data_IF_560489308106
#
_entry.id   IF_560489308106
#
_cell.length_a   1.000
_cell.length_b   1.000
_cell.length_c   1.000
_cell.angle_alpha   90.00
_cell.angle_beta   90.00
_cell.angle_gamma   90.00
#
_symmetry.space_group_name_H-M   'P 1'
#
loop_
_entity.id
_entity.type
_entity.pdbx_description
1 polymer ?
#
# COMPACT_ATOMS: atom_id res chain seq x y z
N UNK A 1 27.03 17.80 27.09
CA UNK A 1 26.35 17.45 26.24
C UNK A 1 25.41 16.26 26.46
N UNK A 2 23.61 16.51 27.01
CA UNK A 2 22.87 15.71 27.94
C UNK A 2 22.44 14.81 26.73
N UNK A 3 23.20 13.16 26.93
CA UNK A 3 23.11 12.14 26.12
C UNK A 3 21.50 11.87 25.92
N UNK A 4 20.69 11.97 26.95
CA UNK A 4 19.22 11.96 26.90
C UNK A 4 18.65 12.58 26.07
N UNK A 5 18.94 13.85 25.81
CA UNK A 5 18.48 14.79 24.68
C UNK A 5 18.32 13.76 22.90
N UNK A 6 20.07 13.48 22.78
CA UNK A 6 20.02 12.73 21.91
C UNK A 6 19.36 11.61 21.32
N UNK A 7 19.37 10.66 22.67
CA UNK A 7 18.90 9.75 22.59
C UNK A 7 16.73 9.65 22.38
N UNK A 8 16.14 10.65 22.64
CA UNK A 8 14.96 11.12 22.60
C UNK A 8 15.10 11.39 21.08
N UNK A 9 15.75 12.47 20.66
CA UNK A 9 16.08 12.57 18.85
C UNK A 9 16.43 11.32 18.08
N UNK A 10 16.90 10.12 18.51
CA UNK A 10 17.41 9.16 18.26
C UNK A 10 15.92 8.01 17.45
N UNK A 11 15.17 8.08 18.54
CA UNK A 11 14.17 7.37 18.54
C UNK A 11 13.03 8.01 17.50
N UNK A 12 13.20 9.73 17.33
CA UNK A 12 12.15 9.82 16.12
C UNK A 12 12.98 10.39 14.32
N UNK A 13 14.22 10.09 14.69
CA UNK A 13 15.50 10.81 13.82
C UNK A 13 16.79 10.47 13.92
N UNK A 14 17.01 8.98 13.67
CA UNK A 14 18.14 8.61 14.23
C UNK A 14 19.32 9.07 12.99
N UNK A 15 19.38 9.90 12.46
CA UNK A 15 20.17 10.28 11.14
C UNK A 15 21.10 11.72 11.76
N UNK A 16 19.79 12.22 12.21
CA UNK A 16 20.03 13.63 13.02
C UNK A 16 20.66 14.01 14.20
N UNK A 17 20.46 12.54 15.16
CA UNK A 17 21.50 11.91 16.17
C UNK A 17 22.49 11.99 16.34
N UNK A 18 22.85 10.75 14.94
CA UNK A 18 24.36 10.68 14.95
C UNK A 18 25.42 11.76 14.16
N UNK A 19 24.90 12.65 13.14
CA UNK A 19 25.37 13.41 13.00
C UNK A 19 26.01 14.57 14.05
N UNK A 20 24.93 14.85 15.13
CA UNK A 20 25.24 16.07 16.13
C UNK A 20 26.59 15.16 17.04
N UNK A 21 26.85 14.13 16.93
CA UNK A 21 27.58 13.11 18.50
C UNK A 21 29.09 12.61 17.57
N UNK A 22 28.97 12.41 16.44
CA UNK A 22 30.34 12.02 15.93
C UNK A 22 31.31 12.53 14.36
N UNK A 23 30.35 13.28 13.96
CA UNK A 23 30.75 13.62 12.52
C UNK A 23 30.39 12.55 11.53
N UNK A 24 31.08 13.04 10.47
CA UNK A 24 31.03 12.29 8.75
C UNK A 24 31.67 10.77 9.08
N UNK A 25 30.67 9.55 9.76
CA UNK A 25 30.83 8.40 9.95
C UNK A 25 30.12 7.94 9.57
N UNK A 26 30.51 6.59 8.96
CA UNK A 26 29.62 5.83 8.14
C UNK A 26 28.58 4.95 8.58
N UNK A 27 28.35 5.55 10.11
CA UNK A 27 26.81 5.20 10.37
C UNK A 27 25.81 6.51 10.02
N UNK A 28 26.60 7.71 9.48
CA UNK A 28 25.24 8.41 9.06
C UNK A 28 24.49 8.22 7.48
N UNK A 29 25.97 7.35 6.73
CA UNK A 29 25.31 6.87 5.51
C UNK A 29 24.53 5.81 5.70
N UNK A 30 24.35 4.59 6.79
CA UNK A 30 23.67 3.83 6.86
C UNK A 30 22.34 4.38 7.42
N UNK A 31 21.92 5.17 8.16
CA UNK A 31 20.50 5.97 8.48
C UNK A 31 20.29 6.82 7.49
N UNK A 32 20.90 7.52 6.28
CA UNK A 32 20.34 8.16 5.09
C UNK A 32 19.60 6.87 4.46
N UNK A 33 20.32 6.06 4.39
CA UNK A 33 20.22 5.06 3.38
C UNK A 33 18.50 4.06 4.26
N UNK A 34 18.39 3.69 5.09
CA UNK A 34 17.46 3.51 5.77
C UNK A 34 16.37 4.08 5.46
N UNK A 35 16.44 5.66 5.98
CA UNK A 35 14.90 6.72 5.78
C UNK A 35 14.87 6.70 4.21
N UNK A 36 15.56 6.66 3.74
CA UNK A 36 15.53 6.94 2.35
C UNK A 36 15.02 5.47 1.66
N UNK A 37 15.18 4.13 2.20
CA UNK A 37 14.49 2.52 1.74
C UNK A 37 13.07 2.97 2.74
N UNK A 38 12.77 3.51 3.87
CA UNK A 38 11.50 3.49 4.86
C UNK A 38 10.39 4.46 3.56
N UNK A 39 11.04 5.49 2.94
CA UNK A 39 10.16 6.41 2.13
C UNK A 39 10.31 5.87 1.14
N UNK A 40 10.75 5.15 0.05
CA UNK A 40 10.25 4.56 -1.09
C UNK A 40 9.44 3.08 -0.82
N UNK A 41 9.68 2.64 0.32
CA UNK A 41 8.59 1.70 0.99
C UNK A 41 7.25 2.29 0.61
N UNK A 42 6.72 3.54 1.49
CA UNK A 42 5.71 4.23 1.84
C UNK A 42 5.40 4.57 0.30
N UNK A 43 6.26 5.44 -0.38
CA UNK A 43 5.66 5.45 -1.96
C UNK A 43 5.14 4.20 -3.01
N UNK A 44 5.86 3.32 -2.64
CA UNK A 44 5.48 2.27 -3.61
C UNK A 44 3.64 1.32 -2.61
N UNK A 45 3.82 1.61 -1.25
CA UNK A 45 2.66 1.28 -0.85
C UNK A 45 1.60 1.83 -1.40
N UNK A 46 1.59 3.30 -1.04
CA UNK A 46 0.35 4.13 -1.40
C UNK A 46 0.04 3.74 -2.99
N UNK A 47 1.02 4.14 -3.40
CA UNK A 47 0.66 3.11 -5.60
C UNK A 47 -0.02 2.11 -5.25
N UNK A 48 0.44 0.80 -4.51
CA UNK A 48 -0.25 -0.81 -4.35
C UNK A 48 -1.48 -0.20 -3.77
N UNK A 49 -2.41 0.38 -2.80
CA UNK A 49 -3.44 0.86 -2.54
C UNK A 49 -4.04 1.40 -3.33
N UNK A 50 -3.75 2.88 -4.17
CA UNK A 50 -4.33 3.51 -4.94
C UNK A 50 -5.17 2.07 -6.37
N UNK A 51 -3.68 1.14 -6.48
CA UNK A 51 -4.08 0.38 -7.81
C UNK A 51 -5.11 -0.42 -7.82
N UNK A 52 -4.94 -0.98 -5.79
CA UNK A 52 -5.68 -1.92 -5.78
C UNK A 52 -7.19 -1.63 -5.32
N UNK A 53 -7.71 -0.17 -5.01
CA UNK A 53 -8.91 0.35 -5.18
C UNK A 53 -9.84 0.10 -6.26
N UNK A 54 -8.87 0.83 -7.21
CA UNK A 54 -9.22 0.95 -9.08
C UNK A 54 -9.63 -0.64 -9.05
N UNK A 55 -9.08 -1.42 -9.00
CA UNK A 55 -9.53 -2.83 -9.37
C UNK A 55 -10.42 -3.39 -8.91
N UNK A 56 -10.71 -3.03 -7.85
CA UNK A 56 -11.84 -3.09 -6.52
C UNK A 56 -13.22 -2.64 -6.97
N UNK A 57 -13.25 -1.74 -7.71
CA UNK A 57 -14.26 -0.55 -8.52
C UNK A 57 -14.48 -1.16 -9.79
N UNK A 58 -13.53 -1.52 -10.25
CA UNK A 58 -13.92 -2.75 -11.77
C UNK A 58 -14.55 -4.01 -11.39
N UNK A 59 -14.20 -4.30 -10.33
CA UNK A 59 -14.11 -5.97 -10.40
C UNK A 59 -15.97 -5.78 -9.47
N UNK A 60 -16.42 -5.02 -9.10
CA UNK A 60 -17.79 -5.09 -8.86
C UNK A 60 -18.51 -4.64 -9.88
N UNK A 61 -17.89 -3.84 -10.83
CA UNK A 61 -18.86 -3.77 -12.54
C UNK A 61 -18.82 -4.79 -12.98
N UNK A 62 -18.16 -5.93 -13.25
CA UNK A 62 -17.90 -7.18 -13.69
C UNK A 62 -18.53 -7.97 -13.33
N UNK A 63 -18.61 -7.84 -11.76
CA UNK A 63 -19.62 -8.83 -10.61
C UNK A 63 -20.86 -8.18 -10.78
N UNK A 64 -21.28 -7.41 -11.37
CA UNK A 64 -22.97 -6.84 -11.39
C UNK A 64 -23.28 -7.69 -12.53
N UNK A 65 -22.34 -7.20 -13.85
CA UNK A 65 -22.74 -7.91 -15.12
C UNK A 65 -23.02 -9.59 -14.95
N UNK A 66 -22.44 -10.24 -14.46
CA UNK A 66 -21.90 -11.30 -14.26
C UNK A 66 -23.57 -12.21 -14.03
N UNK A 67 -23.59 -11.24 -12.59
CA UNK A 67 -25.15 -11.81 -11.69
C UNK A 67 -26.16 -11.08 -12.63
N UNK A 68 -25.79 -10.11 -13.72
CA UNK A 68 -26.87 -9.85 -14.30
C UNK A 68 -27.18 -11.42 -15.45
N UNK A 69 -26.32 -11.40 -16.17
CA UNK A 69 -26.27 -12.47 -17.29
C UNK A 69 -26.73 -13.69 -16.72
N UNK A 70 -26.28 -14.18 -15.41
CA UNK A 70 -26.91 -15.45 -14.90
C UNK A 70 -28.41 -15.43 -14.40
N UNK A 71 -28.71 -14.59 -14.19
CA UNK A 71 -30.12 -14.25 -13.82
C UNK A 71 -30.96 -14.19 -15.15
N UNK A 72 -30.07 -13.64 -15.81
CA UNK A 72 -31.18 -13.79 -17.73
C UNK A 72 -31.17 -15.14 -17.72
N UNK A 73 -29.68 -16.18 -17.90
CA UNK A 73 -29.99 -17.38 -18.51
C UNK A 73 -31.28 -18.36 -17.54
N UNK A 74 -31.34 -18.38 -16.25
CA UNK A 74 -32.19 -18.89 -15.32
C UNK A 74 -33.47 -18.54 -15.76
N UNK A 75 -33.77 -17.53 -16.50
CA UNK A 75 -35.09 -16.68 -16.41
C UNK A 75 -35.14 -17.41 -17.96
N UNK A 76 -34.29 -17.03 -19.06
CA UNK A 76 -34.77 -17.06 -20.02
C UNK A 76 -34.80 -18.69 -20.51
N UNK A 77 -34.10 -19.90 -19.68
CA UNK A 77 -34.28 -21.23 -19.63
C UNK A 77 -35.80 -20.96 -19.29
N UNK A 78 -36.72 -20.58 -18.43
CA UNK A 78 -38.22 -20.87 -17.82
C UNK A 78 -39.17 -20.08 -18.93
N UNK A 79 -38.87 -19.07 -19.89
CA UNK A 79 -39.76 -19.30 -21.00
C UNK A 79 -39.62 -19.31 -22.26
N UNK A 80 -38.79 -20.75 -22.61
CA UNK A 80 -38.97 -21.85 -23.65
C UNK A 80 -39.72 -22.83 -23.02
N UNK A 81 -41.04 -22.86 -22.82
CA UNK A 81 -41.69 -24.74 -23.03
C UNK A 81 -41.30 -24.84 -23.81
N UNK A 82 -40.36 -26.15 -24.24
CA UNK A 82 -39.97 -26.62 -24.58
C UNK A 82 -41.52 -27.71 -25.40
N UNK A 83 -42.42 -26.59 -25.87
CA UNK A 83 -43.88 -27.35 -27.33
C UNK A 83 -42.95 -28.24 -28.40
N UNK A 84 -43.35 -29.93 -27.56
CA UNK A 84 -43.25 -31.03 -27.94
C UNK A 84 -44.47 -31.34 -28.52
#
# INVERSE_FOLDING_TARGET
MNILILLFIAIFCPPLAVFMNWGCSGHLVLNIFLTSFVWLLGIGHAWIMIFASVVISCADSIMEFIKENGARRTYGSSIHPVTK
#
